data_IF_893553853129
#
_entry.id   IF_893553853129
#
_cell.length_a   1.000
_cell.length_b   1.000
_cell.length_c   1.000
_cell.angle_alpha   90.00
_cell.angle_beta   90.00
_cell.angle_gamma   90.00
#
_symmetry.space_group_name_H-M   'P 1'
#
loop_
_entity.id
_entity.type
_entity.pdbx_description
1 polymer ?
#
# COMPACT_ATOMS: atom_id res chain seq x y z
N UNK A 1 -5.34 22.58 7.08
CA UNK A 1 -5.74 21.83 7.41
C UNK A 1 -5.56 19.99 7.24
N UNK A 2 -5.90 19.33 6.56
CA UNK A 2 -5.97 18.41 5.74
C UNK A 2 -4.29 18.05 5.37
N UNK A 3 -4.21 19.21 4.41
CA UNK A 3 -2.66 18.98 3.63
C UNK A 3 -1.74 18.98 4.73
N UNK A 4 -1.85 19.87 6.04
CA UNK A 4 -0.81 19.81 6.96
C UNK A 4 -0.59 19.24 7.55
N UNK A 5 -1.67 17.98 7.81
CA UNK A 5 -1.47 16.81 8.29
C UNK A 5 -1.01 16.24 7.61
N UNK A 6 -0.93 16.02 6.48
CA UNK A 6 0.02 15.15 5.64
C UNK A 6 1.15 15.41 5.10
N UNK A 7 1.02 16.47 5.41
CA UNK A 7 2.80 17.08 5.36
C UNK A 7 3.92 17.03 6.61
N UNK A 8 2.74 16.62 7.90
CA UNK A 8 3.26 16.36 9.31
C UNK A 8 3.80 14.86 9.57
N UNK A 9 3.08 14.24 8.73
CA UNK A 9 3.49 12.79 8.88
C UNK A 9 3.67 11.94 7.95
N UNK A 10 4.16 11.38 7.78
CA UNK A 10 5.31 10.89 6.58
C UNK A 10 4.04 9.29 6.15
N UNK A 11 3.35 9.38 7.02
CA UNK A 11 1.94 8.13 6.87
C UNK A 11 0.92 8.46 5.71
N UNK A 12 0.94 9.72 5.88
CA UNK A 12 -0.11 10.16 4.78
C UNK A 12 0.69 11.06 3.43
N UNK A 13 1.65 11.23 3.24
CA UNK A 13 2.33 11.29 1.94
C UNK A 13 1.55 10.66 0.59
N UNK A 14 1.83 12.01 -0.41
CA UNK A 14 1.50 12.05 -1.51
C UNK A 14 2.52 10.85 -2.56
N UNK A 15 2.30 8.96 -2.50
CA UNK A 15 2.97 8.74 -3.00
C UNK A 15 3.44 9.22 -4.65
N UNK A 16 4.39 8.58 -5.16
CA UNK A 16 4.60 8.45 -7.01
C UNK A 16 4.00 7.47 -7.51
N UNK A 17 2.77 7.36 -8.46
CA UNK A 17 1.93 6.20 -9.06
C UNK A 17 2.14 5.40 -9.40
N UNK A 18 3.75 5.58 -9.99
CA UNK A 18 4.13 4.49 -10.37
C UNK A 18 5.05 3.39 -9.11
N UNK A 19 5.59 4.02 -8.17
CA UNK A 19 5.49 3.49 -7.09
C UNK A 19 4.65 2.50 -6.82
N UNK A 20 3.47 3.52 -6.43
CA UNK A 20 2.51 3.06 -5.22
C UNK A 20 2.05 2.08 -6.04
N UNK A 21 1.77 1.73 -7.31
CA UNK A 21 0.98 1.22 -8.23
C UNK A 21 2.25 -0.52 -7.89
N UNK A 22 3.23 -0.46 -7.83
CA UNK A 22 4.15 -1.72 -7.95
C UNK A 22 4.26 -2.15 -6.53
N UNK A 23 4.36 -0.82 -5.62
CA UNK A 23 4.64 -1.66 -4.40
C UNK A 23 2.45 -2.23 -3.52
N UNK A 24 1.50 -1.92 -4.15
CA UNK A 24 0.49 -2.43 -4.32
C UNK A 24 0.22 -3.55 -4.74
N UNK A 25 0.87 -3.66 -5.98
CA UNK A 25 0.89 -4.94 -6.98
C UNK A 25 1.46 -6.30 -6.40
N UNK A 26 2.69 -5.85 -5.33
CA UNK A 26 3.73 -6.87 -4.50
C UNK A 26 2.71 -7.31 -3.37
N UNK A 27 1.74 -6.47 -3.39
CA UNK A 27 1.24 -6.45 -1.85
C UNK A 27 0.02 -8.07 -1.94
N UNK A 28 -0.47 -8.18 -3.53
CA UNK A 28 -1.88 -8.89 -3.52
C UNK A 28 -1.86 -10.45 -3.00
N UNK A 29 -2.69 -10.90 -2.39
CA UNK A 29 -2.63 -12.42 -1.74
C UNK A 29 -1.32 -12.43 -1.01
N UNK A 30 -1.05 -12.00 -0.65
CA UNK A 30 0.51 -12.02 0.02
C UNK A 30 0.53 -11.99 1.33
N UNK A 31 2.33 -11.91 2.16
CA UNK A 31 2.09 -11.50 3.85
C UNK A 31 3.02 -10.68 3.63
N UNK A 32 3.45 -9.89 4.63
CA UNK A 32 3.97 -8.84 5.01
C UNK A 32 5.67 -8.98 5.03
N UNK A 33 6.06 -9.68 5.68
CA UNK A 33 7.33 -10.15 5.00
C UNK A 33 7.94 -10.52 3.77
N UNK A 34 7.22 -10.99 3.17
CA UNK A 34 7.52 -11.42 1.34
C UNK A 34 7.01 -10.04 0.36
N UNK A 35 5.73 -8.97 1.06
CA UNK A 35 5.57 -8.34 0.52
C UNK A 35 7.05 -7.27 0.59
N UNK A 36 7.45 -6.83 1.98
CA UNK A 36 8.71 -6.13 1.72
C UNK A 36 9.99 -6.35 1.18
N UNK A 37 10.24 -7.47 1.29
CA UNK A 37 11.49 -8.31 0.02
C UNK A 37 11.17 -8.17 -1.19
N UNK A 38 9.42 -8.60 -1.78
CA UNK A 38 9.37 -8.23 -3.29
C UNK A 38 9.76 -6.33 -3.67
N UNK A 39 9.25 -5.36 -2.84
CA UNK A 39 9.27 -4.24 -2.96
C UNK A 39 10.82 -3.71 -2.59
N UNK A 40 11.39 -4.25 -1.87
CA UNK A 40 13.05 -3.95 -1.80
C UNK A 40 13.66 -4.97 -3.29
N UNK A 41 12.77 -5.91 -3.60
CA UNK A 41 13.70 -6.28 -5.10
C UNK A 41 13.28 -5.37 -6.19
N UNK A 42 11.87 -4.77 -6.24
CA UNK A 42 11.94 -3.94 -7.31
C UNK A 42 12.64 -2.64 -7.56
N UNK A 43 12.52 -1.98 -6.00
CA UNK A 43 13.17 -1.03 -5.92
C UNK A 43 14.82 -1.38 -6.28
N UNK A 44 15.77 -2.41 -5.63
CA UNK A 44 17.02 -2.48 -6.25
C UNK A 44 16.97 -2.58 -7.73
N UNK A 45 15.56 -2.38 -9.15
CA UNK A 45 16.17 -2.14 -10.28
C UNK A 45 16.32 -0.91 -10.88
N UNK A 46 16.30 0.41 -9.87
CA UNK A 46 16.75 1.65 -9.62
C UNK A 46 17.87 2.11 -9.28
N UNK A 47 18.32 3.85 -9.19
CA UNK A 47 19.38 3.73 -9.12
C UNK A 47 20.14 3.75 -8.02
N UNK A 48 21.20 3.02 -7.70
CA UNK A 48 21.31 3.42 -6.13
C UNK A 48 22.09 4.50 -5.55
N UNK A 49 21.41 4.84 -4.55
CA UNK A 49 21.45 5.99 -3.85
C UNK A 49 22.87 5.90 -2.62
N UNK A 50 23.07 4.96 -2.09
CA UNK A 50 24.15 4.98 -0.80
C UNK A 50 23.35 3.44 0.24
N UNK A 51 24.18 3.02 0.87
CA UNK A 51 24.45 2.33 2.03
C UNK A 51 24.31 2.51 3.35
N UNK A 52 23.16 2.72 4.37
CA UNK A 52 23.33 2.90 5.51
C UNK A 52 23.01 1.53 6.28
N UNK A 53 24.10 1.56 7.47
CA UNK A 53 23.84 0.57 8.41
C UNK A 53 24.00 -0.68 7.52
N UNK A 54 24.36 -0.80 6.52
CA UNK A 54 24.38 -2.50 5.70
C UNK A 54 23.02 -2.59 4.63
N UNK A 55 22.03 -1.89 4.66
CA UNK A 55 21.19 -1.69 4.00
C UNK A 55 21.73 -0.43 2.71
N UNK A 56 21.32 -0.87 1.04
CA UNK A 56 21.43 -0.44 0.21
C UNK A 56 19.92 0.36 -0.21
N UNK A 57 19.93 1.49 -0.14
CA UNK A 57 18.76 2.77 -0.55
C UNK A 57 18.48 2.63 -2.38
N UNK A 58 17.97 2.47 -2.74
CA UNK A 58 17.80 3.09 -4.53
C UNK A 58 16.62 4.24 -4.34
N UNK A 59 16.85 5.14 -5.54
CA UNK A 59 15.18 5.48 -6.22
C UNK A 59 14.50 4.51 -6.52
N UNK A 60 13.49 4.34 -6.42
CA UNK A 60 12.32 3.75 -7.18
C UNK A 60 12.50 3.80 -8.91
N UNK A 61 12.77 2.79 -9.58
CA UNK A 61 12.64 2.80 -11.24
C UNK A 61 11.42 3.34 -12.04
N UNK A 62 12.07 4.35 -13.26
CA UNK A 62 11.23 4.24 -13.90
C UNK A 62 10.45 3.62 -14.65
N UNK A 63 9.21 3.89 -15.39
CA UNK A 63 8.68 2.66 -16.19
C UNK A 63 9.45 2.10 -16.88
N UNK A 64 10.39 2.85 -17.70
CA UNK A 64 10.93 2.54 -19.05
C UNK A 64 12.12 1.67 -18.26
N UNK A 65 13.04 1.66 -17.68
CA UNK A 65 13.45 0.99 -16.32
C UNK A 65 12.77 -0.64 -16.06
N UNK A 66 11.86 -0.39 -15.45
CA UNK A 66 10.83 -1.25 -15.20
C UNK A 66 10.85 -2.35 -16.73
N UNK A 67 10.65 -1.84 -17.71
CA UNK A 67 9.80 -2.85 -18.92
C UNK A 67 11.20 -2.99 -19.40
N UNK A 68 12.62 -3.21 -19.60
CA UNK A 68 13.59 -3.56 -19.57
C UNK A 68 13.83 -4.74 -18.71
N UNK A 69 12.98 -5.09 -16.86
CA UNK A 69 13.36 -6.59 -16.36
C UNK A 69 12.54 -7.25 -16.93
N UNK A 70 13.25 -8.33 -16.90
CA UNK A 70 13.31 -9.51 -17.27
C UNK A 70 12.23 -10.45 -16.64
N UNK A 71 11.31 -11.52 -17.33
CA UNK A 71 10.57 -12.49 -16.21
C UNK A 71 11.41 -13.31 -15.31
N UNK A 72 12.80 -13.82 -15.69
CA UNK A 72 13.86 -14.59 -15.03
C UNK A 72 13.76 -13.35 -13.89
N UNK A 73 14.65 -12.51 -14.25
CA UNK A 73 15.04 -11.76 -13.00
C UNK A 73 14.23 -11.18 -12.11
N UNK A 74 12.78 -11.34 -12.29
CA UNK A 74 11.78 -11.28 -11.26
C UNK A 74 11.53 -13.00 -10.39
N UNK A 75 11.37 -13.80 -11.32
CA UNK A 75 11.65 -15.36 -10.79
C UNK A 75 12.93 -15.32 -9.75
N UNK A 76 14.09 -15.01 -10.26
CA UNK A 76 15.20 -15.08 -9.37
C UNK A 76 14.98 -14.27 -8.10
N UNK A 77 14.20 -13.32 -8.33
CA UNK A 77 14.08 -12.06 -7.06
C UNK A 77 12.80 -12.93 -6.17
N UNK A 78 12.24 -13.85 -6.24
CA UNK A 78 10.81 -14.85 -5.56
C UNK A 78 9.82 -14.67 -5.79
N UNK A 79 9.32 -13.87 -7.06
CA UNK A 79 7.92 -12.80 -7.54
C UNK A 79 7.38 -14.36 -8.02
N UNK A 80 7.98 -15.64 -8.26
CA UNK A 80 7.29 -16.69 -8.51
C UNK A 80 6.05 -16.37 -9.65
N UNK A 81 4.96 -17.17 -9.88
CA UNK A 81 4.13 -17.13 -11.11
C UNK A 81 4.28 -15.41 -11.17
N UNK A 82 3.81 -14.07 -10.17
CA UNK A 82 3.64 -12.93 -10.49
C UNK A 82 5.22 -12.31 -11.97
N UNK A 83 5.25 -12.73 -11.33
CA UNK A 83 6.49 -12.41 -12.35
C UNK A 83 5.94 -11.98 -13.79
N UNK A 84 5.36 -13.02 -14.63
CA UNK A 84 4.67 -12.60 -15.80
C UNK A 84 3.41 -11.50 -15.55
N UNK A 85 2.94 -10.98 -14.57
CA UNK A 85 1.78 -10.69 -14.48
C UNK A 85 2.78 -9.16 -14.42
N UNK A 86 3.92 -9.11 -13.35
CA UNK A 86 4.87 -7.90 -13.43
C UNK A 86 5.20 -7.26 -14.44
N UNK A 87 5.66 -8.43 -15.27
CA UNK A 87 6.50 -7.72 -17.03
C UNK A 87 5.20 -7.54 -17.61
N UNK A 88 4.25 -8.15 -17.85
CA UNK A 88 2.59 -7.43 -18.50
C UNK A 88 2.52 -6.23 -18.09
N UNK A 89 2.70 -6.01 -16.82
CA UNK A 89 2.16 -4.41 -15.80
C UNK A 89 3.38 -3.57 -16.22
N UNK A 90 4.64 -3.57 -16.12
CA UNK A 90 5.44 -2.85 -16.72
C UNK A 90 5.20 -2.61 -18.36
N UNK A 91 5.18 -3.59 -19.03
CA UNK A 91 4.94 -2.99 -20.55
C UNK A 91 3.45 -3.08 -20.82
N UNK A 92 2.29 -2.07 -19.90
CA UNK A 92 1.84 -2.14 -20.33
C UNK A 92 1.10 -0.35 -19.54
N UNK A 93 1.94 0.07 -18.51
CA UNK A 93 2.16 0.66 -18.05
C UNK A 93 2.07 2.22 -18.81
N UNK A 94 1.58 3.04 -19.15
CA UNK A 94 2.01 4.26 -19.50
C UNK A 94 3.08 4.91 -19.12
N UNK A 95 4.38 5.09 -19.78
CA UNK A 95 5.05 6.26 -19.45
C UNK A 95 4.75 7.53 -18.67
N UNK A 96 5.55 8.17 -18.09
CA UNK A 96 5.45 9.34 -16.72
C UNK A 96 6.01 10.40 -18.02
N UNK A 97 5.21 11.42 -18.49
CA UNK A 97 5.88 13.05 -19.27
C UNK A 97 5.55 13.90 -18.16
N UNK A 98 7.46 13.59 -17.76
CA UNK A 98 7.92 14.95 -17.38
C UNK A 98 7.47 15.19 -15.70
N UNK A 99 8.08 14.82 -14.75
CA UNK A 99 8.70 15.46 -13.46
C UNK A 99 8.15 16.82 -13.35
N UNK A 100 6.93 17.07 -12.42
CA UNK A 100 6.88 17.83 -11.47
C UNK A 100 5.68 17.47 -10.92
N UNK A 101 4.89 18.07 -9.52
CA UNK A 101 4.10 17.97 -8.93
C UNK A 101 2.86 18.26 -9.50
N UNK A 102 2.94 18.62 -10.73
CA UNK A 102 1.73 19.23 -11.31
C UNK A 102 1.66 18.44 -12.57
N UNK A 103 2.68 17.68 -12.71
CA UNK A 103 2.70 16.46 -14.41
C UNK A 103 1.98 15.51 -14.40
N UNK A 104 1.66 15.47 -15.66
CA UNK A 104 0.36 14.48 -16.14
C UNK A 104 0.76 13.53 -15.51
N UNK A 105 0.10 12.60 -14.65
CA UNK A 105 0.78 11.61 -13.88
C UNK A 105 0.45 10.13 -14.97
N UNK A 106 0.84 8.99 -15.04
CA UNK A 106 0.44 8.07 -15.94
C UNK A 106 -1.29 7.65 -16.30
N UNK A 107 -1.77 7.95 -14.32
CA UNK A 107 -2.91 7.58 -14.59
C UNK A 107 -3.77 8.49 -14.47
N UNK A 108 -5.20 9.04 -14.55
CA UNK A 108 -6.39 10.05 -14.94
C UNK A 108 -6.82 10.58 -13.69
N UNK A 109 -5.79 11.36 -12.99
CA UNK A 109 -6.18 11.66 -10.97
C UNK A 109 -7.22 12.90 -11.74
N UNK A 110 -7.84 13.51 -13.33
CA UNK A 110 -8.67 14.13 -12.84
C UNK A 110 -10.08 13.80 -12.87
N UNK A 111 -10.07 12.18 -13.31
CA UNK A 111 -11.62 11.63 -13.10
C UNK A 111 -12.32 11.72 -12.23
N UNK A 112 -13.34 11.13 -12.07
CA UNK A 112 -13.67 10.79 -10.49
C UNK A 112 -13.60 9.44 -10.60
N UNK A 113 -13.51 8.57 -9.01
CA UNK A 113 -12.98 7.29 -8.62
C UNK A 113 -13.41 6.23 -9.48
N UNK A 114 -14.75 5.87 -10.08
CA UNK A 114 -15.14 4.84 -10.84
C UNK A 114 -13.96 4.94 -12.06
N UNK A 115 -14.10 6.09 -12.55
CA UNK A 115 -13.22 5.94 -14.26
C UNK A 115 -11.37 5.88 -14.07
N UNK A 116 -11.67 6.06 -12.41
CA UNK A 116 -10.11 6.22 -12.03
C UNK A 116 -9.46 4.46 -12.12
N UNK A 117 -10.75 4.25 -11.28
CA UNK A 117 -10.52 2.48 -10.43
C UNK A 117 -10.98 1.89 -11.97
N UNK A 118 -11.72 1.81 -12.65
CA UNK A 118 -11.58 1.33 -14.36
C UNK A 118 -10.36 1.17 -15.36
N UNK A 119 -9.75 2.60 -15.27
CA UNK A 119 -8.86 2.85 -16.21
C UNK A 119 -7.41 1.99 -15.42
N UNK A 120 -7.28 1.94 -14.09
CA UNK A 120 -6.67 1.38 -13.11
C UNK A 120 -6.67 -0.10 -13.22
N UNK A 121 -7.63 -0.77 -13.39
CA UNK A 121 -8.00 -2.50 -13.86
C UNK A 121 -7.58 -2.77 -15.14
N UNK A 122 -7.63 -2.29 -16.18
CA UNK A 122 -6.93 -2.40 -16.97
C UNK A 122 -5.77 -3.13 -16.84
N UNK A 123 -4.92 -2.45 -15.94
CA UNK A 123 -3.24 -3.16 -15.89
C UNK A 123 -3.35 -4.59 -15.47
N UNK A 124 -2.48 -5.82 -16.04
CA UNK A 124 -3.09 -6.87 -15.40
C UNK A 124 -2.46 -7.17 -14.26
N UNK A 125 -3.47 -8.29 -13.14
CA UNK A 125 -3.22 -8.05 -11.74
C UNK A 125 -3.47 -7.15 -11.33
N UNK A 126 -3.70 -5.96 -11.41
CA UNK A 126 -4.60 -4.82 -11.05
C UNK A 126 -6.33 -4.48 -10.87
N UNK A 127 -6.70 -5.33 -9.28
CA UNK A 127 -8.27 -5.64 -9.39
C UNK A 127 -8.53 -4.35 -8.24
N UNK A 128 -9.85 -3.90 -8.29
CA UNK A 128 -10.37 -3.10 -7.15
C UNK A 128 -9.69 -2.26 -6.12
N UNK A 129 -9.35 -3.11 -5.14
CA UNK A 129 -8.63 -2.90 -3.96
C UNK A 129 -7.52 -2.21 -4.34
N UNK A 130 -6.56 -2.59 -5.25
CA UNK A 130 -5.11 -2.16 -6.05
C UNK A 130 -5.38 -0.91 -6.62
N UNK A 131 -6.82 -0.75 -7.04
CA UNK A 131 -6.99 0.55 -7.97
C UNK A 131 -6.97 1.20 -6.78
N UNK A 132 -8.28 1.00 -5.74
CA UNK A 132 -8.54 2.15 -4.68
C UNK A 132 -7.31 2.83 -4.08
N UNK A 133 -6.30 1.55 -3.97
CA UNK A 133 -5.24 1.77 -3.04
C UNK A 133 -4.27 2.76 -3.67
N UNK A 134 -4.11 2.90 -5.12
CA UNK A 134 -3.62 3.47 -6.02
C UNK A 134 -4.21 4.88 -6.11
N UNK A 135 -5.40 4.90 -6.11
CA UNK A 135 -6.47 6.30 -6.34
C UNK A 135 -6.30 7.57 -5.43
N UNK A 136 -6.21 6.53 -4.09
CA UNK A 136 -6.20 7.47 -2.63
C UNK A 136 -4.69 7.77 -2.35
N UNK A 137 -3.63 7.03 -2.29
CA UNK A 137 -2.03 7.44 -1.95
C UNK A 137 -1.24 8.09 -3.16
N UNK A 138 -1.91 8.37 -4.09
CA UNK A 138 -0.93 8.58 -5.60
C UNK A 138 -1.87 9.32 -6.47
N UNK A 139 -3.49 9.61 -6.55
CA UNK A 139 -4.62 9.67 -7.32
C UNK A 139 -5.06 10.81 -7.06
N UNK A 140 -4.82 11.85 -5.72
CA UNK A 140 -6.08 12.43 -4.68
C UNK A 140 -6.92 11.91 -4.74
N UNK A 141 -7.19 10.78 -4.78
CA UNK A 141 -9.01 10.20 -4.90
C UNK A 141 -9.18 9.82 -3.06
N UNK A 142 -8.70 11.02 -2.00
CA UNK A 142 -9.40 11.04 -1.07
C UNK A 142 -10.37 10.46 -0.08
N UNK A 143 -11.51 9.93 -1.17
CA UNK A 143 -12.69 9.16 -0.79
C UNK A 143 -12.94 7.59 -1.15
N UNK A 144 -11.31 7.33 -1.92
CA UNK A 144 -11.42 5.86 -2.41
C UNK A 144 -10.99 5.05 -1.00
N UNK A 145 -11.65 3.98 -0.92
CA UNK A 145 -11.42 3.00 -0.16
C UNK A 145 -11.44 1.71 -0.32
N UNK A 146 -9.60 1.53 -0.38
CA UNK A 146 -9.70 -0.14 0.09
C UNK A 146 -10.71 -0.88 0.49
N UNK A 147 -11.36 -1.97 -0.10
CA UNK A 147 -12.30 -2.49 0.74
C UNK A 147 -11.51 -3.91 -0.42
N UNK A 148 -11.51 -5.27 0.52
CA UNK A 148 -11.37 -6.54 -0.40
C UNK A 148 -12.84 -7.18 -0.18
N UNK A 149 -12.91 -8.57 -0.63
CA UNK A 149 -13.79 -8.66 -1.22
C UNK A 149 -15.29 -8.96 0.05
N UNK A 150 -15.60 -8.88 1.04
CA UNK A 150 -16.52 -9.26 2.30
C UNK A 150 -16.75 -8.08 3.15
N UNK A 151 -16.30 -6.72 2.76
CA UNK A 151 -16.49 -5.73 3.77
C UNK A 151 -17.30 -4.63 3.60
N UNK A 152 -18.61 -4.92 3.03
CA UNK A 152 -19.57 -4.10 2.18
C UNK A 152 -20.60 -3.03 3.69
N UNK A 153 -21.14 -3.91 4.51
CA UNK A 153 -21.53 -3.83 6.08
C UNK A 153 -21.10 -2.63 6.19
N UNK A 154 -21.91 -1.59 6.48
CA UNK A 154 -21.55 -0.15 7.34
C UNK A 154 -20.77 0.75 5.89
N UNK A 155 -20.42 0.47 4.83
CA UNK A 155 -19.79 0.94 3.86
C UNK A 155 -20.55 2.80 3.70
N UNK A 156 -21.07 2.59 3.76
CA UNK A 156 -22.62 3.73 3.36
C UNK A 156 -22.32 4.80 4.16
N UNK A 157 -22.68 4.25 5.82
CA UNK A 157 -22.46 4.89 7.20
C UNK A 157 -21.37 5.72 7.14
N UNK A 158 -20.36 4.81 6.98
CA UNK A 158 -18.74 5.21 7.01
C UNK A 158 -18.59 6.16 5.69
N UNK A 159 -19.06 6.38 4.99
CA UNK A 159 -18.94 7.43 3.96
C UNK A 159 -19.99 8.89 4.16
N UNK A 160 -21.16 8.29 4.53
CA UNK A 160 -21.85 9.17 4.90
C UNK A 160 -20.91 10.30 6.83
N UNK A 161 -20.40 9.86 6.93
CA UNK A 161 -19.97 10.34 8.14
C UNK A 161 -18.11 11.10 7.70
N UNK A 162 -17.42 10.53 6.92
CA UNK A 162 -16.24 10.82 6.86
C UNK A 162 -16.53 11.31 5.47
N UNK A 163 -16.98 11.35 4.50
CA UNK A 163 -17.81 12.32 3.27
C UNK A 163 -16.45 12.17 2.04
N UNK A 164 -15.98 13.58 1.90
CA UNK A 164 -14.71 13.11 0.69
C UNK A 164 -13.02 12.55 1.21
N UNK A 165 -13.02 12.38 2.58
CA UNK A 165 -12.16 11.84 3.56
C UNK A 165 -12.25 10.51 3.58
N UNK A 166 -13.37 9.41 3.11
CA UNK A 166 -13.28 8.27 4.12
C UNK A 166 -11.87 7.39 3.71
N UNK A 167 -11.39 7.63 2.69
CA UNK A 167 -10.29 6.54 2.53
C UNK A 167 -9.22 6.85 3.83
N UNK A 168 -8.99 8.39 3.42
CA UNK A 168 -7.67 8.58 4.64
C UNK A 168 -8.46 8.12 6.20
N UNK A 169 -9.40 8.29 6.70
CA UNK A 169 -10.37 7.87 7.67
C UNK A 169 -10.07 6.60 7.86
N UNK A 170 -10.35 5.58 6.78
CA UNK A 170 -10.24 4.04 6.69
C UNK A 170 -8.90 3.97 7.14
N UNK A 171 -7.64 4.32 6.49
CA UNK A 171 -6.20 4.39 6.51
C UNK A 171 -6.06 5.01 8.18
N UNK A 172 -6.16 5.91 8.62
CA UNK A 172 -6.12 6.32 10.25
C UNK A 172 -6.59 5.30 10.79
N UNK A 173 -7.61 4.71 10.85
CA UNK A 173 -8.46 4.04 11.74
C UNK A 173 -7.31 2.39 11.52
N UNK A 174 -7.52 1.67 10.53
CA UNK A 174 -6.41 1.01 10.26
C UNK A 174 -5.08 0.89 11.08
N UNK A 175 -4.26 1.82 10.45
CA UNK A 175 -2.77 2.17 11.09
C UNK A 175 -3.48 2.05 12.52
N UNK A 176 -4.68 2.38 13.45
CA UNK A 176 -4.25 2.55 14.57
C UNK A 176 -4.84 0.90 15.30
N UNK A 177 -5.24 -0.08 14.42
CA UNK A 177 -5.43 -1.33 14.65
C UNK A 177 -4.49 -1.79 14.95
N UNK A 178 -3.16 -1.35 13.88
CA UNK A 178 -1.76 -2.41 13.66
C UNK A 178 -1.22 -2.25 15.24
N UNK A 179 -0.71 -4.00 15.48
CA UNK A 179 -0.11 -3.93 16.85
C UNK A 179 1.01 -3.13 18.01
N UNK A 180 2.03 -2.55 16.87
CA UNK A 180 2.83 -1.47 17.78
C UNK A 180 1.88 -0.38 18.40
N UNK A 181 1.24 0.06 16.91
CA UNK A 181 0.47 1.41 17.19
C UNK A 181 -1.22 1.21 17.95
N UNK A 182 -1.46 -0.12 18.13
CA UNK A 182 -2.18 -0.49 19.49
C UNK A 182 -2.30 -0.38 20.81
N UNK A 183 -0.97 -1.12 20.60
CA UNK A 183 0.04 -0.66 22.23
C UNK A 183 0.37 0.75 23.02
N UNK A 184 0.20 1.91 21.60
CA UNK A 184 0.41 3.28 22.32
C UNK A 184 -0.63 3.93 22.55
N UNK A 185 -2.14 2.85 21.96
CA UNK A 185 -3.60 3.53 22.15
C UNK A 185 -3.94 4.06 23.60
N UNK A 186 -4.70 4.86 24.44
CA UNK A 186 -5.08 4.59 25.53
C UNK A 186 -6.28 3.61 25.37
N UNK A 187 -6.48 2.45 26.73
CA UNK A 187 -7.79 1.75 27.01
C UNK A 187 -9.36 2.38 26.05
N UNK A 188 -9.81 1.85 25.42
CA UNK A 188 -10.77 1.62 24.57
C UNK A 188 -12.42 2.01 25.98
N UNK A 189 -12.58 3.29 26.44
CA UNK A 189 -13.51 3.56 26.99
C UNK A 189 -15.25 2.19 27.39
N UNK A 190 -15.21 2.25 28.31
CA UNK A 190 -15.79 0.52 28.92
C UNK A 190 -16.78 0.82 28.21
N UNK A 191 -18.04 1.31 27.56
CA UNK A 191 -19.21 1.39 27.24
C UNK A 191 -18.69 1.00 25.64
N UNK A 192 -18.21 0.72 24.87
CA UNK A 192 -17.66 0.12 23.69
C UNK A 192 -18.19 -1.27 23.75
N UNK A 193 -19.20 -1.74 23.24
CA UNK A 193 -19.93 -3.03 23.45
C UNK A 193 -19.30 -3.84 21.71
N UNK A 194 -18.15 -4.53 22.35
CA UNK A 194 -17.45 -5.32 21.62
C UNK A 194 -18.41 -6.72 20.66
N UNK A 195 -18.15 -5.99 19.27
CA UNK A 195 -18.99 -6.70 18.65
C UNK A 195 -18.33 -8.70 18.38
N UNK A 196 -19.08 -9.30 18.99
CA UNK A 196 -18.72 -10.93 19.21
C UNK A 196 -18.39 -11.24 17.86
N UNK A 197 -16.72 -11.67 17.72
CA UNK A 197 -16.47 -13.11 16.65
C UNK A 197 -16.58 -14.27 17.08
N UNK A 198 -17.13 -15.22 16.27
CA UNK A 198 -16.67 -16.79 16.63
C UNK A 198 -15.75 -17.17 17.34
N UNK A 199 -16.25 -18.39 18.40
CA UNK A 199 -14.75 -18.74 19.41
C UNK A 199 -14.09 -19.91 18.33
N UNK A 200 -12.82 -20.17 18.32
CA UNK A 200 -11.94 -21.18 18.57
C UNK A 200 -10.92 -21.38 19.35
N UNK A 201 -11.33 -22.51 20.07
CA UNK A 201 -10.06 -22.88 21.12
C UNK A 201 -8.66 -23.23 21.28
N UNK A 202 -8.04 -22.91 22.10
CA UNK A 202 -6.72 -23.12 22.42
C UNK A 202 -6.21 -24.43 22.23
N UNK A 203 -5.17 -25.42 22.06
CA UNK A 203 -3.85 -24.75 22.68
C UNK A 203 -2.54 -24.54 21.73
N UNK A 204 -1.23 -24.52 22.03
CA UNK A 204 -0.48 -24.21 23.08
C UNK A 204 0.82 -23.58 22.84
N UNK A 205 2.13 -22.65 23.41
CA UNK A 205 2.14 -22.01 24.57
C UNK A 205 2.82 -20.42 24.44
N UNK A 206 3.69 -20.63 25.34
CA UNK A 206 4.27 -19.50 25.03
C UNK A 206 6.19 -19.27 25.54
N UNK A 207 6.92 -18.20 25.41
CA UNK A 207 8.35 -18.04 25.99
C UNK A 207 9.46 -17.05 24.64
N UNK A 208 9.64 -16.06 25.61
CA UNK A 208 10.69 -15.27 24.68
C UNK A 208 10.47 -14.07 24.46
N UNK A 209 10.53 -12.77 25.18
CA UNK A 209 10.54 -11.54 24.95
C UNK A 209 11.53 -10.95 24.03
N UNK A 210 11.72 -10.74 22.82
CA UNK A 210 12.95 -10.04 22.38
C UNK A 210 12.10 -8.16 21.71
N UNK A 211 13.11 -7.38 22.26
CA UNK A 211 12.20 -6.21 21.76
C UNK A 211 13.25 -5.78 20.24
N UNK A 212 12.66 -5.90 19.28
CA UNK A 212 13.43 -5.47 17.72
C UNK A 212 13.53 -4.01 17.89
N UNK A 213 14.23 -3.11 17.05
CA UNK A 213 14.91 -1.83 17.06
C UNK A 213 13.62 -1.15 16.50
N UNK A 214 13.05 -0.01 16.48
CA UNK A 214 12.13 0.64 15.43
C UNK A 214 13.15 1.43 14.46
N UNK A 215 13.17 0.15 13.63
CA UNK A 215 13.39 0.98 11.49
C UNK A 215 12.63 1.97 11.47
N UNK A 216 13.63 3.14 10.51
CA UNK A 216 13.19 4.51 10.41
C UNK A 216 12.08 3.98 9.25
N UNK A 217 10.46 4.78 9.61
CA UNK A 217 9.62 4.77 9.35
C UNK A 217 8.99 4.97 7.92
N UNK A 218 9.49 5.51 7.23
CA UNK A 218 9.45 5.33 5.82
C UNK A 218 8.90 4.65 4.82
N UNK A 219 9.96 4.08 4.86
CA UNK A 219 9.93 2.86 3.33
C UNK A 219 8.96 1.37 3.82
N UNK A 220 9.54 1.24 5.52
CA UNK A 220 8.80 0.13 5.82
C UNK A 220 7.08 0.46 5.88
N UNK A 221 6.99 1.59 6.50
CA UNK A 221 5.46 2.15 6.92
C UNK A 221 4.70 1.48 5.56
N UNK A 222 5.35 2.05 4.55
CA UNK A 222 4.57 2.15 3.27
C UNK A 222 4.40 0.28 2.80
N UNK A 223 5.43 -0.49 3.13
CA UNK A 223 5.31 -1.63 2.65
C UNK A 223 4.52 -2.64 4.01
N UNK A 224 4.64 -1.91 5.32
CA UNK A 224 3.48 -2.75 6.09
C UNK A 224 2.12 -2.65 5.85
N UNK A 225 1.98 -0.40 5.21
CA UNK A 225 0.72 -0.36 5.26
C UNK A 225 0.40 -1.24 4.16
N UNK A 226 0.84 -1.51 2.83
CA UNK A 226 0.49 -2.06 1.68
C UNK A 226 -0.15 -3.58 1.89
N UNK A 227 0.97 -4.63 2.70
CA UNK A 227 0.80 -5.90 3.01
C UNK A 227 -0.04 -5.98 3.98
N UNK A 228 -0.71 -4.69 4.89
CA UNK A 228 -1.54 -5.55 5.84
C UNK A 228 -3.26 -5.34 4.97
N UNK A 229 -2.99 -4.32 4.01
CA UNK A 229 -4.04 -4.00 3.38
C UNK A 229 -4.48 -5.40 2.61
N UNK A 230 -3.81 -6.03 2.74
CA UNK A 230 -4.10 -7.63 2.04
C UNK A 230 -4.32 -8.87 2.72
N UNK A 231 -4.95 -8.25 4.17
CA UNK A 231 -5.33 -9.01 4.96
C UNK A 231 -6.78 -9.01 5.84
N UNK A 232 -7.83 -8.47 4.95
CA UNK A 232 -7.87 -7.16 3.89
C UNK A 232 -7.76 -8.27 2.81
#
# INVERSE_FOLDING_TARGET
MWRSFASADARFAELDPVECLFQFLCSSNNNIARIERMVAAVSAFGEHLGTVEGVDFHHFPSIDRLAEVSEEQLRKAGFGYRSVIFCLSFSRCPASEARGRRGVAPFPARLGAHAVTEALCTLPGVGPKVAACVALFSLDQHHAIPVDTHVWQGLGAFVDRFGRYAGWAQTALFVGELPPQKALLPPPPANLKKATKPRKEKLREDGGRNLRPLREAGESFWADLAAHFCLL
#
